data_IF_887138149796
#
_entry.id   IF_887138149796
#
_cell.length_a   1.000
_cell.length_b   1.000
_cell.length_c   1.000
_cell.angle_alpha   90.00
_cell.angle_beta   90.00
_cell.angle_gamma   90.00
#
_symmetry.space_group_name_H-M   'P 1'
#
loop_
_entity.id
_entity.type
_entity.pdbx_description
1 polymer ?
#
# COMPACT_ATOMS: atom_id res chain seq x y z
N UNK A 1 27.13 -69.48 15.83
CA UNK A 1 28.01 -68.00 16.40
C UNK A 1 26.80 -67.73 17.29
N UNK A 2 27.16 -67.27 18.62
CA UNK A 2 26.62 -67.04 20.02
C UNK A 2 26.37 -65.29 19.61
N UNK A 3 24.79 -65.60 20.17
CA UNK A 3 24.58 -64.30 21.20
C UNK A 3 23.61 -64.83 21.94
N UNK A 4 23.37 -65.05 23.49
CA UNK A 4 22.95 -64.85 24.59
C UNK A 4 21.79 -62.95 24.45
N UNK A 5 20.79 -62.89 24.88
CA UNK A 5 20.64 -63.29 26.83
C UNK A 5 18.98 -62.55 26.85
N UNK A 6 18.60 -63.11 27.93
CA UNK A 6 18.16 -62.78 29.20
C UNK A 6 16.63 -61.69 28.50
N UNK A 7 15.55 -62.54 29.54
CA UNK A 7 14.27 -61.68 29.85
C UNK A 7 14.42 -60.68 31.06
N UNK A 8 14.08 -59.54 30.79
CA UNK A 8 14.43 -58.75 32.32
C UNK A 8 12.61 -57.76 32.45
N UNK A 9 11.98 -58.01 34.04
CA UNK A 9 11.15 -57.41 34.51
C UNK A 9 10.99 -56.12 33.90
N UNK A 10 9.73 -56.22 34.29
CA UNK A 10 8.28 -55.04 34.59
C UNK A 10 8.71 -54.33 35.64
N UNK A 11 9.38 -53.25 35.90
CA UNK A 11 9.18 -52.34 37.39
C UNK A 11 8.17 -51.57 37.11
N UNK A 12 6.98 -51.14 37.97
CA UNK A 12 6.45 -50.36 38.11
C UNK A 12 6.34 -49.17 39.23
N UNK A 13 7.04 -48.17 38.23
CA UNK A 13 6.94 -46.67 39.27
C UNK A 13 5.43 -46.58 39.43
N UNK A 14 4.82 -46.60 40.64
CA UNK A 14 3.83 -45.48 41.15
C UNK A 14 4.69 -44.47 41.81
N UNK A 15 4.48 -43.38 41.10
CA UNK A 15 4.81 -41.86 41.44
C UNK A 15 3.71 -41.40 42.43
N UNK A 16 3.77 -41.23 43.99
CA UNK A 16 2.52 -40.69 44.62
C UNK A 16 2.66 -39.10 44.44
N UNK A 17 1.32 -38.34 44.29
CA UNK A 17 0.85 -37.12 43.78
C UNK A 17 0.97 -36.72 45.52
N UNK A 18 1.87 -35.30 45.58
CA UNK A 18 1.91 -34.37 46.27
C UNK A 18 0.88 -33.18 45.95
N UNK A 19 -0.13 -33.09 46.23
CA UNK A 19 -0.94 -32.15 46.32
C UNK A 19 -0.46 -30.68 46.98
N UNK A 20 0.24 -29.72 46.40
CA UNK A 20 0.60 -28.79 47.31
C UNK A 20 -0.41 -27.51 46.81
N UNK A 21 -1.13 -27.32 47.70
CA UNK A 21 -2.70 -26.27 47.65
C UNK A 21 -1.40 -24.81 47.65
N UNK A 22 -1.33 -24.01 46.26
CA UNK A 22 -0.99 -22.86 46.09
C UNK A 22 -2.51 -22.20 46.16
N UNK A 23 -2.54 -20.91 46.76
CA UNK A 23 -3.39 -20.17 46.84
C UNK A 23 -3.83 -19.41 45.91
N UNK A 24 -4.48 -18.99 45.32
CA UNK A 24 -5.09 -17.91 43.92
C UNK A 24 -4.13 -16.17 44.73
N UNK A 25 -2.75 -16.42 44.32
CA UNK A 25 -2.58 -14.81 44.01
C UNK A 25 -2.91 -14.62 42.96
N UNK A 26 -3.99 -13.32 42.93
CA UNK A 26 -4.25 -12.41 41.73
C UNK A 26 -2.64 -12.15 41.37
N UNK A 27 -2.73 -12.77 40.20
CA UNK A 27 -1.25 -12.46 38.79
C UNK A 27 -1.69 -10.96 39.06
N UNK A 28 -1.57 -10.32 39.31
CA UNK A 28 -1.02 -8.79 39.19
C UNK A 28 -0.57 -9.49 37.48
N UNK A 29 -1.18 -8.66 36.47
CA UNK A 29 -0.58 -8.80 35.34
C UNK A 29 0.18 -7.53 35.31
N UNK A 30 1.72 -7.21 35.29
CA UNK A 30 2.54 -6.40 35.80
C UNK A 30 2.19 -4.98 34.80
N UNK A 31 1.71 -3.98 35.06
CA UNK A 31 1.26 -3.09 33.88
C UNK A 31 3.10 -2.73 33.13
N UNK A 32 2.60 -3.51 31.95
CA UNK A 32 3.63 -2.80 30.94
C UNK A 32 4.40 -1.85 31.22
N UNK A 33 5.67 -2.36 31.63
CA UNK A 33 6.27 -0.81 32.07
C UNK A 33 6.58 0.05 30.54
N UNK A 34 6.46 1.59 31.23
CA UNK A 34 6.38 2.46 30.17
C UNK A 34 7.76 2.75 30.05
N UNK A 35 8.62 2.29 28.49
CA UNK A 35 9.76 2.49 27.84
C UNK A 35 10.00 4.58 27.90
N UNK A 36 8.90 5.49 27.73
CA UNK A 36 8.86 6.04 27.37
C UNK A 36 8.21 7.28 28.42
N UNK A 37 8.42 8.53 28.66
CA UNK A 37 7.79 9.65 28.98
C UNK A 37 5.88 9.54 28.29
N UNK A 38 5.19 9.82 29.02
CA UNK A 38 3.76 9.95 28.27
C UNK A 38 3.84 11.08 27.72
N UNK A 39 2.72 11.21 26.80
CA UNK A 39 2.73 12.08 25.85
C UNK A 39 1.07 12.54 25.74
N UNK A 40 1.00 14.02 26.33
CA UNK A 40 -0.24 14.55 26.20
C UNK A 40 -1.27 14.72 24.31
N UNK A 41 -1.89 13.97 24.26
CA UNK A 41 -2.32 13.88 22.79
C UNK A 41 -2.99 15.44 22.42
N UNK A 42 -2.70 16.26 23.34
CA UNK A 42 -3.95 17.62 22.59
C UNK A 42 -2.48 18.59 21.92
N UNK A 43 -1.30 18.24 22.18
CA UNK A 43 -0.03 18.80 22.17
C UNK A 43 0.51 18.25 20.46
N UNK A 44 0.16 17.32 20.07
CA UNK A 44 -0.13 17.15 19.04
C UNK A 44 -0.85 17.48 17.48
N UNK A 45 -0.49 18.52 16.69
CA UNK A 45 -0.85 19.11 15.62
C UNK A 45 -0.76 18.78 14.06
N UNK A 46 -1.50 19.16 13.51
CA UNK A 46 -1.09 19.04 12.29
C UNK A 46 0.12 19.53 11.65
N UNK A 47 1.10 20.25 11.93
CA UNK A 47 2.46 20.90 11.93
C UNK A 47 3.39 19.98 12.56
N UNK A 48 2.94 19.34 13.84
CA UNK A 48 4.12 18.86 14.72
C UNK A 48 5.14 17.12 14.09
N UNK A 49 6.29 17.73 13.83
CA UNK A 49 7.18 16.51 13.02
C UNK A 49 6.73 15.22 13.45
N UNK A 50 6.32 14.20 12.46
CA UNK A 50 6.32 12.87 13.22
C UNK A 50 7.80 12.70 13.49
N UNK A 51 8.42 12.42 12.22
CA UNK A 51 9.85 11.62 12.35
C UNK A 51 10.49 12.29 13.56
N UNK A 52 10.45 13.61 13.97
CA UNK A 52 11.50 14.06 15.25
C UNK A 52 11.04 14.09 16.43
N UNK A 53 9.08 13.90 16.62
CA UNK A 53 8.92 14.07 17.85
C UNK A 53 8.67 12.67 18.68
N UNK A 54 9.10 11.74 18.04
CA UNK A 54 8.53 10.67 19.38
C UNK A 54 10.29 10.21 19.82
N UNK A 55 10.36 10.23 21.00
CA UNK A 55 11.84 10.51 21.92
C UNK A 55 12.14 9.11 22.48
N UNK A 56 13.29 8.60 22.72
CA UNK A 56 13.47 7.81 23.76
C UNK A 56 14.14 9.00 25.14
N UNK A 57 14.56 8.41 26.12
CA UNK A 57 15.27 9.09 27.43
C UNK A 57 16.38 9.73 27.29
N UNK A 58 17.08 9.52 26.21
CA UNK A 58 18.29 10.44 25.91
C UNK A 58 17.76 11.60 25.13
N UNK A 59 16.73 11.71 24.63
CA UNK A 59 16.51 12.47 23.61
C UNK A 59 16.55 12.39 22.40
N UNK A 60 17.09 11.05 21.40
CA UNK A 60 16.80 10.46 20.29
C UNK A 60 15.83 10.04 19.54
N UNK A 61 15.67 10.31 18.26
CA UNK A 61 14.32 10.19 17.61
C UNK A 61 14.30 8.22 17.81
N UNK A 62 12.89 7.84 18.19
CA UNK A 62 12.51 6.53 17.93
C UNK A 62 11.81 5.88 16.82
N UNK A 63 11.42 7.31 15.91
CA UNK A 63 10.70 6.57 14.55
C UNK A 63 11.95 6.30 13.45
N UNK A 64 11.72 4.97 13.10
CA UNK A 64 12.19 4.20 11.80
C UNK A 64 11.06 4.49 10.69
N UNK A 65 11.20 5.06 9.53
CA UNK A 65 10.20 4.62 8.43
C UNK A 65 10.91 3.50 7.46
N UNK A 66 11.63 2.56 7.69
CA UNK A 66 12.30 1.77 7.34
C UNK A 66 12.31 1.09 5.79
N UNK A 67 12.05 0.36 5.60
CA UNK A 67 11.66 -0.25 3.86
C UNK A 67 10.91 0.33 3.56
N UNK A 68 9.98 1.12 4.05
CA UNK A 68 8.82 1.56 3.42
C UNK A 68 9.03 3.12 2.92
N UNK A 69 9.56 3.80 3.34
CA UNK A 69 10.22 4.79 2.48
C UNK A 69 10.86 4.46 1.41
N UNK A 70 11.84 3.32 1.49
CA UNK A 70 12.63 2.94 0.57
C UNK A 70 11.74 2.60 -0.47
N UNK A 71 10.55 1.67 -0.29
CA UNK A 71 9.56 1.31 -1.13
C UNK A 71 8.81 2.49 -2.07
N UNK A 72 8.29 3.40 -1.25
CA UNK A 72 8.10 5.13 -1.89
C UNK A 72 9.40 5.13 -2.92
N UNK A 73 10.38 5.75 -2.95
CA UNK A 73 11.74 6.06 -4.02
C UNK A 73 11.62 4.95 -5.03
N UNK A 74 11.78 3.78 -5.02
CA UNK A 74 11.41 2.55 -5.69
C UNK A 74 10.27 2.64 -6.73
N UNK A 75 9.15 3.15 -6.05
CA UNK A 75 8.03 3.16 -6.70
C UNK A 75 8.04 4.32 -7.76
N UNK A 76 8.83 5.59 -7.28
CA UNK A 76 9.31 6.83 -8.00
C UNK A 76 9.87 6.30 -9.12
N UNK A 77 10.67 5.83 -8.86
CA UNK A 77 11.78 5.64 -10.19
C UNK A 77 11.24 4.34 -11.46
N UNK A 78 10.06 3.91 -11.12
CA UNK A 78 9.64 2.67 -11.88
C UNK A 78 8.18 3.75 -12.64
N UNK A 79 7.40 4.58 -11.92
CA UNK A 79 6.73 5.48 -12.16
C UNK A 79 7.58 6.44 -13.48
N UNK A 80 8.89 6.70 -12.60
CA UNK A 80 9.21 7.53 -13.33
C UNK A 80 9.78 7.57 -14.94
N UNK A 81 9.99 5.92 -14.89
CA UNK A 81 10.22 5.23 -16.39
C UNK A 81 9.24 5.03 -17.26
N UNK A 82 8.09 4.53 -16.51
CA UNK A 82 6.65 4.29 -17.61
C UNK A 82 6.30 5.22 -17.77
N UNK A 83 6.57 6.52 -17.11
CA UNK A 83 5.91 8.10 -17.85
C UNK A 83 6.67 8.23 -18.88
N UNK A 84 7.83 7.91 -19.41
CA UNK A 84 8.34 8.37 -20.43
C UNK A 84 7.86 8.05 -21.79
N UNK A 85 6.52 7.32 -21.71
CA UNK A 85 5.39 6.87 -23.00
C UNK A 85 4.48 8.27 -23.37
N UNK A 86 4.54 8.88 -22.11
CA UNK A 86 3.57 10.04 -21.99
C UNK A 86 3.75 11.65 -21.78
N UNK A 87 5.03 11.92 -22.62
CA UNK A 87 5.82 13.29 -22.71
C UNK A 87 5.27 14.29 -23.45
N UNK A 88 4.83 15.62 -22.84
CA UNK A 88 4.67 16.51 -23.79
C UNK A 88 5.51 17.08 -24.33
N UNK A 89 5.51 17.71 -25.97
CA UNK A 89 6.49 18.30 -26.35
C UNK A 89 7.20 19.35 -25.61
N UNK A 90 8.07 19.76 -25.99
CA UNK A 90 9.27 19.38 -26.61
C UNK A 90 10.21 17.55 -26.25
N UNK A 91 9.33 17.32 -24.90
CA UNK A 91 10.17 15.97 -24.94
C UNK A 91 9.71 14.68 -25.86
N UNK A 92 10.72 14.21 -26.37
CA UNK A 92 10.56 13.19 -27.29
C UNK A 92 9.77 11.71 -26.27
N UNK A 93 9.11 10.95 -26.68
CA UNK A 93 8.31 9.52 -25.59
C UNK A 93 9.75 8.65 -26.31
N UNK A 94 9.78 7.79 -25.66
CA UNK A 94 10.54 6.86 -25.20
C UNK A 94 10.13 5.47 -25.25
N UNK A 95 10.58 4.89 -26.48
CA UNK A 95 10.31 2.88 -26.53
C UNK A 95 10.96 2.39 -24.52
N UNK A 96 10.18 1.63 -24.06
CA UNK A 96 10.76 1.28 -23.07
C UNK A 96 11.03 -0.29 -23.02
N UNK A 97 12.07 -0.33 -22.21
CA UNK A 97 12.73 -2.00 -22.18
C UNK A 97 12.02 -2.86 -21.15
N UNK A 98 11.55 -4.24 -21.26
CA UNK A 98 10.70 -4.57 -20.48
C UNK A 98 11.53 -5.13 -19.31
N UNK A 99 12.97 -5.70 -19.73
CA UNK A 99 13.82 -6.50 -18.41
C UNK A 99 14.29 -5.11 -17.31
N UNK A 100 14.14 -3.55 -18.28
CA UNK A 100 14.58 -2.78 -17.17
C UNK A 100 13.16 -2.54 -16.13
N UNK A 101 12.05 -2.58 -16.71
CA UNK A 101 10.82 -2.17 -16.46
C UNK A 101 10.25 -3.71 -15.22
N UNK A 102 10.82 -4.82 -15.42
CA UNK A 102 10.84 -6.08 -14.93
C UNK A 102 11.72 -5.66 -13.17
N UNK A 103 12.85 -5.31 -13.81
CA UNK A 103 13.88 -5.25 -12.87
C UNK A 103 13.61 -4.09 -11.94
N UNK A 104 13.12 -2.95 -12.05
CA UNK A 104 12.78 -1.86 -11.63
C UNK A 104 11.23 -2.74 -10.60
N UNK A 105 10.62 -3.00 -10.85
CA UNK A 105 9.58 -4.07 -9.82
C UNK A 105 9.96 -4.95 -9.13
N UNK A 106 10.80 -5.93 -9.48
CA UNK A 106 11.92 -6.75 -8.59
C UNK A 106 12.94 -6.35 -8.04
N UNK A 107 13.34 -5.21 -8.24
CA UNK A 107 14.78 -4.76 -7.46
C UNK A 107 15.87 -5.53 -7.97
N UNK A 108 15.51 -6.61 -9.04
CA UNK A 108 17.24 -7.39 -9.91
C UNK A 108 17.69 -6.38 -10.64
N UNK A 109 18.85 -7.09 -10.46
CA UNK A 109 20.10 -6.39 -11.38
C UNK A 109 20.19 -5.17 -11.19
N UNK A 110 20.41 -4.47 -10.32
CA UNK A 110 21.03 -3.21 -9.75
C UNK A 110 20.21 -2.50 -10.67
N UNK A 111 18.69 -1.75 -10.34
CA UNK A 111 17.85 -1.32 -11.58
C UNK A 111 17.32 0.59 -11.30
N UNK A 112 17.71 0.46 -10.24
CA UNK A 112 17.76 1.88 -9.58
C UNK A 112 18.71 3.27 -9.98
N UNK A 113 18.54 4.16 -10.51
CA UNK A 113 19.64 5.29 -10.62
C UNK A 113 20.25 5.53 -9.03
N UNK A 114 19.42 5.69 -7.98
CA UNK A 114 19.79 5.62 -6.78
C UNK A 114 20.20 4.45 -6.00
N UNK A 115 21.87 4.33 -5.74
CA UNK A 115 22.81 3.65 -4.91
C UNK A 115 22.10 2.86 -3.62
N UNK A 116 21.07 3.77 -2.54
CA UNK A 116 20.79 3.32 -1.70
C UNK A 116 19.84 2.30 -2.49
N UNK A 117 18.82 2.50 -3.01
CA UNK A 117 17.96 1.55 -3.80
C UNK A 117 18.56 0.19 -3.73
N UNK A 118 19.03 0.53 -4.89
CA UNK A 118 20.29 -1.21 -5.23
C UNK A 118 20.61 -1.87 -4.36
N UNK A 119 20.97 -0.70 -2.95
CA UNK A 119 21.71 -2.05 -2.19
C UNK A 119 21.06 -2.60 -1.25
N UNK A 120 19.34 -1.51 -0.68
CA UNK A 120 18.03 -2.53 -0.45
C UNK A 120 17.74 -3.63 -1.18
N UNK A 121 17.76 -3.51 -2.39
CA UNK A 121 16.99 -4.41 -3.33
C UNK A 121 18.05 -5.73 -3.30
N UNK A 122 19.22 -5.62 -3.44
CA UNK A 122 20.46 -6.48 -2.94
C UNK A 122 19.94 -7.31 -1.73
N UNK A 123 19.15 -7.13 -0.58
CA UNK A 123 18.42 -7.87 0.48
C UNK A 123 17.53 -8.32 0.19
N UNK A 124 16.30 -8.28 -0.95
CA UNK A 124 15.30 -9.28 -1.23
C UNK A 124 14.51 -7.39 -1.08
N UNK A 125 14.39 -5.88 -1.08
CA UNK A 125 13.72 -5.41 -0.69
C UNK A 125 12.85 -4.91 -2.10
N UNK A 126 11.98 -4.51 -2.59
CA UNK A 126 11.00 -4.60 -3.81
C UNK A 126 10.15 -4.14 -3.82
N UNK A 127 9.34 -3.42 -4.58
CA UNK A 127 7.59 -3.74 -5.06
C UNK A 127 6.76 -4.80 -5.21
N UNK A 128 7.55 -5.71 -5.41
CA UNK A 128 6.91 -7.11 -5.79
C UNK A 128 6.86 -7.70 -5.10
N UNK A 129 7.80 -7.95 -4.09
CA UNK A 129 7.94 -8.39 -2.65
C UNK A 129 6.36 -8.31 -1.72
N UNK A 130 5.93 -7.24 -1.94
CA UNK A 130 5.04 -6.19 -1.27
C UNK A 130 3.56 -6.01 -1.81
N UNK A 131 3.76 -6.43 -3.19
CA UNK A 131 2.67 -6.32 -4.03
C UNK A 131 1.20 -7.72 -3.18
N UNK A 132 0.27 -7.30 -2.61
CA UNK A 132 -1.13 -8.04 -2.29
C UNK A 132 -0.11 -8.78 -0.76
N UNK A 133 0.62 -8.53 -0.17
CA UNK A 133 1.30 -8.98 0.88
C UNK A 133 0.12 -9.73 2.18
N UNK A 134 -1.08 -8.59 1.78
CA UNK A 134 -1.62 -9.06 3.02
C UNK A 134 -2.69 -10.40 2.49
N UNK A 135 -2.22 -11.09 1.48
CA UNK A 135 -3.19 -12.26 0.61
C UNK A 135 -2.36 -13.46 0.66
N UNK A 136 -3.10 -14.25 1.10
CA UNK A 136 -2.30 -16.19 0.88
C UNK A 136 -1.73 -15.88 -0.22
N UNK A 137 -0.58 -16.60 -0.12
CA UNK A 137 0.47 -16.51 -1.09
C UNK A 137 -0.08 -17.21 -2.86
N UNK A 138 -0.90 -18.45 -2.85
CA UNK A 138 -1.37 -18.24 -4.10
C UNK A 138 -2.50 -17.22 -4.81
N UNK A 139 -2.92 -15.76 -3.74
CA UNK A 139 -3.38 -14.92 -4.20
C UNK A 139 -3.06 -13.89 -5.02
N UNK A 140 -1.59 -13.78 -3.63
CA UNK A 140 -0.94 -12.73 -4.05
C UNK A 140 -0.14 -13.22 -5.34
N UNK A 141 0.60 -14.35 -5.90
CA UNK A 141 1.04 -14.67 -6.83
C UNK A 141 -0.04 -14.49 -8.10
N UNK A 142 -1.35 -14.39 -7.88
CA UNK A 142 -2.31 -14.05 -9.14
C UNK A 142 -2.10 -12.17 -9.61
N UNK A 143 -2.06 -11.76 -7.60
CA UNK A 143 -1.89 -9.84 -8.60
C UNK A 143 -0.07 -10.10 -8.95
N UNK A 144 0.61 -10.25 -8.06
CA UNK A 144 1.69 -10.15 -8.76
C UNK A 144 2.38 -10.45 -10.45
N UNK A 145 1.33 -11.67 -10.55
CA UNK A 145 1.01 -11.89 -12.35
C UNK A 145 0.62 -11.19 -13.13
N UNK A 146 -0.80 -10.25 -12.46
CA UNK A 146 -1.63 -9.11 -13.31
C UNK A 146 -0.35 -8.57 -13.40
N UNK A 147 0.04 -7.52 -12.58
CA UNK A 147 1.57 -6.57 -12.42
C UNK A 147 2.36 -6.99 -13.61
N UNK A 148 3.18 -8.15 -13.72
CA UNK A 148 4.25 -8.81 -14.52
C UNK A 148 3.50 -8.66 -16.16
N UNK A 149 2.25 -9.09 -16.29
CA UNK A 149 1.84 -9.01 -17.78
C UNK A 149 1.57 -6.96 -18.03
N UNK A 150 0.66 -6.54 -17.05
CA UNK A 150 0.73 -5.35 -17.37
C UNK A 150 1.69 -4.46 -17.68
N UNK A 151 3.31 -4.72 -16.81
CA UNK A 151 5.04 -4.50 -17.42
C UNK A 151 4.82 -4.58 -19.00
N UNK A 152 4.32 -6.06 -19.08
CA UNK A 152 4.80 -7.22 -20.64
C UNK A 152 3.84 -5.95 -21.51
N UNK A 153 2.37 -6.12 -20.90
CA UNK A 153 1.69 -5.03 -21.86
C UNK A 153 2.41 -3.45 -22.21
N UNK A 154 2.67 -3.02 -21.19
CA UNK A 154 3.06 -1.60 -21.49
C UNK A 154 4.28 -1.47 -22.13
N UNK A 155 5.33 -2.27 -21.71
CA UNK A 155 6.77 -2.37 -23.06
C UNK A 155 6.38 -2.90 -24.61
N UNK A 156 5.19 -3.51 -25.10
CA UNK A 156 4.57 -3.53 -26.29
C UNK A 156 4.50 -2.51 -26.54
N UNK A 157 3.16 -1.96 -26.04
CA UNK A 157 2.36 -0.66 -26.19
C UNK A 157 3.35 0.04 -26.83
N UNK A 158 4.78 0.43 -25.68
CA UNK A 158 5.41 1.54 -26.23
C UNK A 158 6.10 1.65 -27.43
N UNK A 159 6.56 0.48 -28.08
CA UNK A 159 6.73 -0.15 -29.35
C UNK A 159 5.76 1.37 -30.65
N UNK A 160 4.74 1.48 -30.13
CA UNK A 160 3.95 2.53 -30.92
C UNK A 160 3.99 4.11 -30.26
N UNK A 161 4.98 4.44 -29.52
CA UNK A 161 4.94 5.54 -28.90
C UNK A 161 5.02 6.93 -30.48
N UNK A 162 5.15 6.53 -31.50
CA UNK A 162 5.63 7.41 -32.61
C UNK A 162 4.25 7.06 -33.22
N UNK A 163 3.35 5.95 -33.53
CA UNK A 163 1.85 6.29 -34.14
C UNK A 163 0.60 6.66 -33.13
N UNK A 164 0.28 7.25 -33.83
CA UNK A 164 -1.70 7.57 -33.95
C UNK A 164 -1.87 6.14 -33.55
N UNK A 165 -2.81 6.20 -32.35
CA UNK A 165 -3.62 5.41 -31.18
C UNK A 165 -4.74 5.26 -32.43
N UNK A 166 -5.72 3.50 -32.76
CA UNK A 166 -6.78 3.60 -33.41
C UNK A 166 -7.40 2.31 -32.69
N UNK A 167 -9.09 1.72 -32.78
CA UNK A 167 -9.23 0.69 -32.08
C UNK A 167 -8.64 -0.12 -32.61
N UNK A 168 -7.74 -1.30 -32.19
CA UNK A 168 -6.79 -2.67 -32.67
C UNK A 168 -5.64 -1.88 -33.00
N UNK A 169 -4.97 -0.54 -32.70
CA UNK A 169 -3.94 -0.38 -32.58
C UNK A 169 -3.35 0.57 -31.38
N UNK A 170 -2.25 0.11 -30.91
CA UNK A 170 -1.62 1.05 -29.83
C UNK A 170 -1.31 2.15 -30.62
N UNK A 171 -0.66 3.24 -30.17
CA UNK A 171 -0.65 4.59 -30.40
C UNK A 171 -0.79 5.45 -29.02
N UNK A 172 -0.40 7.20 -29.72
CA UNK A 172 -0.73 7.70 -29.08
C UNK A 172 -1.72 8.88 -28.62
N UNK A 173 -2.45 8.43 -27.66
CA UNK A 173 -3.77 9.98 -28.15
C UNK A 173 -3.08 11.09 -27.60
N UNK A 174 -2.93 12.31 -28.17
CA UNK A 174 -2.25 13.42 -27.71
C UNK A 174 -0.90 13.12 -26.94
N UNK A 175 -0.67 13.33 -26.14
CA UNK A 175 0.23 12.70 -25.04
C UNK A 175 0.29 11.83 -24.73
N UNK A 176 -0.71 10.85 -24.46
CA UNK A 176 -0.82 9.75 -23.68
C UNK A 176 -0.93 8.41 -24.37
N UNK A 177 -0.01 6.92 -24.47
CA UNK A 177 0.30 5.75 -25.27
C UNK A 177 -1.12 5.29 -24.62
N UNK A 178 -1.82 4.53 -25.34
CA UNK A 178 -2.76 3.83 -24.95
C UNK A 178 -2.31 2.54 -25.67
N UNK A 179 -2.75 1.32 -25.33
CA UNK A 179 -2.93 -0.33 -25.79
C UNK A 179 -4.18 0.11 -27.20
N UNK A 180 -3.61 -1.03 -27.87
CA UNK A 180 -4.87 -1.37 -28.95
C UNK A 180 -6.23 -1.68 -28.20
N UNK A 181 -6.28 -1.57 -27.12
CA UNK A 181 -7.77 -1.84 -26.51
C UNK A 181 -7.97 -0.07 -26.17
N UNK A 182 -7.61 0.68 -26.10
CA UNK A 182 -7.49 2.17 -25.88
C UNK A 182 -7.00 2.72 -24.41
N UNK A 183 -6.49 1.39 -24.11
CA UNK A 183 -6.56 1.78 -22.13
C UNK A 183 -4.52 2.48 -22.12
N UNK A 184 -4.48 3.35 -21.51
CA UNK A 184 -3.40 4.16 -20.72
C UNK A 184 -2.54 2.62 -19.55
N UNK A 185 -1.74 2.23 -20.09
CA UNK A 185 -1.57 0.79 -19.01
C UNK A 185 -0.38 1.31 -18.05
N UNK A 186 0.20 2.42 -18.46
CA UNK A 186 0.97 2.72 -16.96
C UNK A 186 0.07 3.23 -15.95
N UNK A 187 -0.84 4.25 -16.38
CA UNK A 187 -2.04 4.44 -15.29
C UNK A 187 -2.58 3.25 -14.55
N UNK A 188 -2.96 2.51 -15.29
CA UNK A 188 -3.51 1.02 -14.67
C UNK A 188 -2.22 0.63 -13.54
N UNK A 189 -1.34 0.36 -14.29
CA UNK A 189 0.25 -0.07 -13.18
C UNK A 189 0.22 0.68 -12.01
N UNK A 190 0.10 1.84 -12.03
CA UNK A 190 0.53 3.03 -11.16
C UNK A 190 -0.34 3.11 -9.99
N UNK A 191 -1.59 3.41 -10.52
CA UNK A 191 -2.69 3.29 -9.74
C UNK A 191 -3.43 1.53 -9.03
N UNK A 192 -3.29 1.17 -9.59
CA UNK A 192 -3.30 -0.79 -8.76
C UNK A 192 -2.82 -0.92 -7.97
N UNK A 193 -0.96 -0.51 -8.15
CA UNK A 193 -0.15 -0.49 -7.16
C UNK A 193 -0.05 -0.15 -5.85
N UNK A 194 -0.76 1.88 -6.13
CA UNK A 194 -0.97 1.97 -5.19
C UNK A 194 -2.01 1.21 -3.99
N UNK A 195 -2.90 0.77 -4.45
CA UNK A 195 -3.55 -0.19 -3.73
C UNK A 195 -3.00 -1.56 -3.30
N UNK A 196 -2.34 -1.92 -4.04
CA UNK A 196 -1.68 -3.22 -3.72
C UNK A 196 -0.18 -3.06 -3.33
N UNK A 197 0.06 -2.16 -2.98
CA UNK A 197 1.39 -1.98 -1.94
C UNK A 197 1.09 -1.38 -0.91
N UNK A 198 0.70 0.07 -1.45
CA UNK A 198 0.71 1.07 -0.36
C UNK A 198 -0.63 1.02 0.78
N UNK A 199 -1.85 0.98 0.15
CA UNK A 199 -2.83 0.59 0.64
C UNK A 199 -3.07 -0.66 1.59
N UNK A 200 -2.37 -1.82 0.72
CA UNK A 200 -2.52 -2.97 1.49
C UNK A 200 -1.76 -3.43 2.95
N UNK A 201 -0.36 -2.44 2.20
CA UNK A 201 0.62 -2.76 3.67
C UNK A 201 0.49 -1.93 5.28
N UNK A 202 -0.10 -0.70 4.38
CA UNK A 202 -0.84 0.44 5.64
C UNK A 202 -2.11 0.00 6.19
N UNK A 203 -3.33 -0.97 5.42
CA UNK A 203 -4.52 -1.05 5.82
C UNK A 203 -4.91 -2.40 6.20
N UNK A 204 -3.88 -3.61 5.84
CA UNK A 204 -4.07 -4.94 6.22
C UNK A 204 -3.25 -5.99 6.22
N UNK A 205 -1.77 -5.31 6.90
CA UNK A 205 -0.80 -5.32 6.97
C UNK A 205 -0.27 -4.56 8.42
N UNK A 206 -0.01 -3.65 8.27
CA UNK A 206 0.66 -2.81 9.85
C UNK A 206 -0.48 -2.25 10.72
N UNK A 207 -1.80 -1.83 10.02
CA UNK A 207 -2.93 -1.39 10.99
C UNK A 207 -4.04 -2.31 11.43
N UNK A 208 -3.36 -3.93 11.24
CA UNK A 208 -4.64 -5.01 11.78
C UNK A 208 -4.74 -4.66 13.10
N UNK A 209 -5.66 -5.49 13.72
CA UNK A 209 -5.95 -5.44 15.12
C UNK A 209 -4.71 -6.55 15.61
N UNK A 210 -3.99 -7.13 14.75
CA UNK A 210 -3.16 -8.44 15.24
C UNK A 210 -1.98 -7.66 15.20
N UNK A 211 -1.31 -6.64 14.01
CA UNK A 211 -0.01 -5.97 14.34
C UNK A 211 -0.94 -5.00 15.26
N UNK A 212 -1.41 -4.10 15.93
CA UNK A 212 -1.65 -3.26 16.94
C UNK A 212 -1.16 -3.96 18.40
N UNK A 213 -1.58 -5.10 18.46
CA UNK A 213 -0.76 -6.16 19.33
C UNK A 213 0.65 -6.57 20.04
N UNK A 214 1.27 -6.11 18.81
CA UNK A 214 3.28 -6.78 18.64
C UNK A 214 3.40 -5.80 19.83
N UNK A 215 5.14 -6.10 20.11
CA UNK A 215 5.52 -6.41 21.50
C UNK A 215 6.20 -4.30 21.74
N UNK A 216 5.79 -4.30 22.96
CA UNK A 216 5.67 -2.42 22.77
C UNK A 216 6.14 -2.54 24.77
N UNK A 217 6.63 -3.68 25.49
CA UNK A 217 7.16 -3.88 26.47
C UNK A 217 8.70 -3.58 26.51
N UNK A 218 9.25 -3.56 25.10
CA UNK A 218 10.73 -3.82 25.13
C UNK A 218 11.40 -3.02 24.19
N UNK A 219 12.44 -2.51 23.82
CA UNK A 219 13.08 -2.25 22.07
C UNK A 219 13.61 -3.42 21.45
N UNK A 220 13.28 -3.66 19.85
CA UNK A 220 13.86 -4.87 19.52
C UNK A 220 15.29 -4.75 19.28
N UNK A 221 15.99 -5.65 19.45
CA UNK A 221 17.05 -6.17 19.31
C UNK A 221 18.00 -5.19 18.60
N UNK A 222 19.02 -4.49 19.16
CA UNK A 222 19.56 -3.51 18.42
C UNK A 222 18.98 -2.18 18.08
N UNK A 223 18.00 -1.74 18.55
CA UNK A 223 17.01 -0.92 17.72
C UNK A 223 16.55 0.17 19.21
N UNK A 224 16.01 1.20 18.43
CA UNK A 224 15.82 2.11 19.31
C UNK A 224 14.53 2.15 19.82
N UNK A 225 13.59 1.51 18.76
CA UNK A 225 12.02 1.35 18.92
C UNK A 225 11.56 -0.21 19.54
N UNK A 226 10.47 0.09 20.00
CA UNK A 226 9.80 -1.63 19.74
C UNK A 226 9.28 -2.00 18.41
N UNK A 227 8.73 -3.05 18.78
CA UNK A 227 7.99 -3.88 17.42
C UNK A 227 6.81 -3.58 16.79
N UNK A 228 5.79 -2.48 18.24
CA UNK A 228 5.19 -1.90 17.81
C UNK A 228 5.04 -0.27 17.08
N UNK A 229 5.80 0.33 17.53
CA UNK A 229 6.22 1.52 17.40
C UNK A 229 6.69 1.75 15.71
N UNK A 230 7.97 0.58 15.33
CA UNK A 230 8.03 0.16 14.01
C UNK A 230 6.90 0.05 13.29
N UNK A 231 6.07 -0.93 13.41
CA UNK A 231 4.99 -1.22 12.46
C UNK A 231 3.93 -0.23 12.64
N UNK A 232 3.60 0.65 13.40
CA UNK A 232 3.08 2.23 13.17
C UNK A 232 3.94 3.19 12.02
N UNK A 233 5.03 3.06 12.55
CA UNK A 233 6.06 3.64 11.94
C UNK A 233 6.21 3.50 10.37
N UNK A 234 6.23 2.43 9.67
CA UNK A 234 5.90 2.03 8.97
C UNK A 234 5.18 1.72 7.66
N UNK A 235 3.92 2.31 8.56
CA UNK A 235 2.26 2.49 8.15
C UNK A 235 2.75 3.91 7.34
N UNK A 236 2.91 5.17 8.41
CA UNK A 236 3.78 5.70 7.91
C UNK A 236 4.37 6.20 6.31
N UNK A 237 5.26 5.30 6.54
CA UNK A 237 6.57 5.51 5.45
C UNK A 237 6.04 4.98 4.12
N UNK A 238 5.15 4.26 4.12
CA UNK A 238 4.35 3.74 3.25
C UNK A 238 3.48 4.84 2.33
N UNK A 239 2.57 6.10 3.41
CA UNK A 239 2.35 6.59 2.67
C UNK A 239 2.83 8.05 2.41
N UNK A 240 4.14 8.27 3.42
CA UNK A 240 4.91 9.61 2.86
C UNK A 240 6.42 9.17 4.09
N UNK A 241 7.34 10.07 3.23
CA UNK A 241 8.76 9.93 3.62
C UNK A 241 9.00 11.39 4.36
N UNK A 242 8.19 12.18 4.01
CA UNK A 242 8.13 13.96 4.54
C UNK A 242 7.94 13.78 6.35
N UNK A 243 8.52 14.59 7.12
CA UNK A 243 8.97 14.91 8.22
C UNK A 243 7.35 14.99 8.92
N UNK A 244 6.80 16.15 8.37
CA UNK A 244 5.89 16.43 8.07
C UNK A 244 4.43 16.05 6.99
N UNK A 245 3.72 15.21 7.26
CA UNK A 245 2.92 14.88 5.65
C UNK A 245 2.14 16.11 5.60
N UNK A 246 1.96 16.95 3.78
CA UNK A 246 1.61 17.78 3.73
C UNK A 246 -0.07 17.57 3.44
N UNK A 247 -1.15 18.28 3.61
CA UNK A 247 -2.38 17.49 3.77
C UNK A 247 -2.64 19.05 2.70
N UNK A 248 -2.77 19.98 2.38
CA UNK A 248 -3.30 20.80 1.34
C UNK A 248 -2.65 20.70 -0.19
N UNK A 249 -3.22 20.05 -0.72
CA UNK A 249 -2.51 20.03 -2.25
C UNK A 249 -2.02 20.79 -3.02
N UNK A 250 -2.47 22.76 -2.12
CA UNK A 250 -2.00 23.48 -2.70
C UNK A 250 -0.69 23.61 -2.29
N UNK A 251 -0.04 23.42 -1.34
CA UNK A 251 1.29 23.24 -0.60
C UNK A 251 2.47 22.85 -1.68
N UNK A 252 3.40 23.09 -1.82
CA UNK A 252 4.77 22.39 -2.27
C UNK A 252 5.70 22.41 -2.07
N UNK A 253 6.24 21.04 -1.55
CA UNK A 253 6.01 20.07 -2.79
C UNK A 253 5.06 18.71 -2.53
N UNK A 254 4.14 19.26 -3.25
CA UNK A 254 2.87 17.36 -2.73
C UNK A 254 3.62 16.56 -2.62
N UNK A 255 2.81 16.32 -1.95
CA UNK A 255 2.87 14.49 -1.19
C UNK A 255 2.81 13.68 -2.67
N UNK A 256 3.17 12.28 -2.39
CA UNK A 256 3.33 11.70 -3.51
C UNK A 256 1.97 10.21 -3.62
N UNK A 257 1.57 9.62 -4.79
CA UNK A 257 1.12 8.50 -4.42
C UNK A 257 -0.57 9.05 -3.54
N UNK A 258 -0.62 7.82 -2.96
CA UNK A 258 -1.77 7.34 -1.87
C UNK A 258 -2.09 8.78 -1.26
N UNK A 259 -0.64 9.08 -0.56
CA UNK A 259 -1.29 10.51 0.26
C UNK A 259 -1.41 11.57 -0.50
N UNK A 260 -0.57 12.20 -1.72
CA UNK A 260 -1.02 12.96 -3.16
C UNK A 260 -2.69 12.46 -3.30
N UNK A 261 -3.34 11.35 -3.40
CA UNK A 261 -4.58 11.24 -3.64
C UNK A 261 -5.52 11.39 -2.34
N UNK A 262 -4.92 11.32 -1.64
CA UNK A 262 -5.14 11.80 -0.17
C UNK A 262 -5.94 13.00 0.29
N UNK A 263 -5.06 14.08 -0.77
CA UNK A 263 -5.03 15.25 -0.39
C UNK A 263 -6.15 16.29 -2.16
N UNK A 264 -5.80 15.02 -2.85
CA UNK A 264 -6.49 15.62 -3.94
C UNK A 264 -8.23 14.77 -4.35
N UNK A 265 -8.22 13.95 -3.67
CA UNK A 265 -9.57 12.83 -4.10
C UNK A 265 -10.09 13.33 -2.49
N UNK A 266 -9.26 13.39 -1.29
CA UNK A 266 -10.54 13.09 0.16
C UNK A 266 -9.72 14.12 1.29
N UNK A 267 -9.82 15.45 0.72
CA UNK A 267 -8.55 16.42 0.98
C UNK A 267 -9.19 16.67 2.57
N UNK A 268 -10.42 16.67 2.58
CA UNK A 268 -11.18 17.13 3.97
C UNK A 268 -10.61 16.80 5.21
N UNK A 269 -10.47 15.27 4.30
CA UNK A 269 -10.26 14.03 5.58
C UNK A 269 -8.59 13.91 5.68
N UNK A 270 -7.64 14.42 4.99
CA UNK A 270 -6.03 14.28 5.13
C UNK A 270 -5.70 14.84 6.44
N UNK A 271 -6.17 16.11 6.85
CA UNK A 271 -5.89 16.38 8.25
C UNK A 271 -5.86 15.92 9.20
N UNK A 272 -7.24 15.05 9.33
CA UNK A 272 -7.62 14.20 10.23
C UNK A 272 -6.83 12.71 10.70
N UNK A 273 -6.03 12.70 9.03
CA UNK A 273 -5.38 11.46 9.04
C UNK A 273 -4.13 11.70 9.22
N UNK A 274 -3.25 12.57 9.29
CA UNK A 274 -2.24 12.92 9.82
C UNK A 274 -2.38 13.37 11.41
N UNK A 275 -3.15 13.94 12.07
CA UNK A 275 -3.17 13.85 13.21
C UNK A 275 -3.40 12.45 13.94
N UNK A 276 -4.47 11.41 13.26
CA UNK A 276 -4.64 10.03 13.96
C UNK A 276 -3.22 9.32 13.47
N UNK A 277 -1.97 9.44 12.82
CA UNK A 277 -0.66 8.73 12.95
C UNK A 277 -0.21 9.11 13.88
N UNK A 278 -0.28 10.44 14.00
CA UNK A 278 0.58 11.36 15.35
C UNK A 278 -0.33 10.54 16.40
N UNK A 279 -1.80 10.73 16.92
CA UNK A 279 -2.06 10.31 18.05
C UNK A 279 -1.86 8.66 18.19
N UNK A 280 -2.02 7.94 17.43
CA UNK A 280 -1.87 6.90 17.43
C UNK A 280 -0.28 6.07 17.60
N UNK A 281 0.50 6.82 17.25
CA UNK A 281 1.91 6.87 17.71
C UNK A 281 2.25 6.90 19.11
N UNK A 282 1.64 8.42 19.55
CA UNK A 282 1.15 8.41 20.79
C UNK A 282 0.87 7.93 21.97
N UNK A 283 -0.33 6.87 21.31
CA UNK A 283 -1.12 5.64 22.19
C UNK A 283 -0.36 4.75 22.34
N UNK A 284 0.91 4.73 21.40
CA UNK A 284 2.05 3.69 21.07
C UNK A 284 2.61 3.71 22.91
N UNK A 285 3.13 5.06 22.59
CA UNK A 285 3.75 5.58 24.02
C UNK A 285 3.20 5.59 25.21
N UNK A 286 1.70 5.80 25.16
CA UNK A 286 1.14 5.88 26.26
C UNK A 286 0.49 4.53 26.81
N UNK A 287 0.92 3.39 26.04
CA UNK A 287 0.27 2.21 26.42
C UNK A 287 -1.27 2.16 26.21
N UNK A 288 -1.60 2.63 25.32
CA UNK A 288 -3.28 3.22 25.26
C UNK A 288 -3.61 2.67 23.71
N UNK A 289 -4.38 0.88 24.79
CA UNK A 289 -4.77 0.42 23.04
C UNK A 289 -6.11 1.16 22.57
N UNK A 290 -6.73 1.56 23.43
CA UNK A 290 -7.85 1.82 22.64
C UNK A 290 -7.93 3.37 22.04
N UNK A 291 -7.34 4.53 21.89
CA UNK A 291 -7.24 5.41 21.59
C UNK A 291 -6.32 4.61 20.07
N UNK A 292 -5.03 3.37 19.84
CA UNK A 292 -4.34 3.15 19.44
C UNK A 292 -5.40 2.85 18.29
N UNK A 293 -6.17 2.09 18.33
CA UNK A 293 -7.40 1.26 17.79
C UNK A 293 -8.38 2.09 17.15
N UNK A 294 -8.76 3.19 17.58
CA UNK A 294 -9.51 4.38 17.28
C UNK A 294 -8.51 5.09 15.77
N UNK A 295 -7.79 5.29 16.13
CA UNK A 295 -6.90 6.05 15.33
C UNK A 295 -6.70 5.19 14.33
N UNK A 296 -6.00 3.61 14.42
CA UNK A 296 -5.89 2.94 13.23
C UNK A 296 -6.96 2.71 12.21
N UNK A 297 -8.48 2.95 13.42
CA UNK A 297 -9.88 2.37 12.16
C UNK A 297 -9.67 4.12 11.50
N UNK A 298 -9.35 5.38 11.86
CA UNK A 298 -9.66 6.44 11.24
C UNK A 298 -9.02 6.34 9.67
N UNK A 299 -7.90 6.22 10.13
CA UNK A 299 -6.31 6.25 9.39
C UNK A 299 -6.89 4.95 7.83
N UNK A 300 -7.04 3.85 8.51
CA UNK A 300 -7.76 2.88 7.70
C UNK A 300 -9.01 3.27 6.41
N UNK A 301 -10.28 3.65 7.48
CA UNK A 301 -11.30 3.93 6.76
C UNK A 301 -11.60 5.42 5.57
N UNK A 302 -10.66 6.39 6.23
CA UNK A 302 -10.12 7.40 5.44
C UNK A 302 -9.20 7.05 4.00
N UNK A 303 -8.14 6.12 3.91
CA UNK A 303 -7.57 5.42 2.91
C UNK A 303 -8.60 4.97 1.74
N UNK A 304 -9.42 3.75 2.15
CA UNK A 304 -10.24 3.26 1.81
C UNK A 304 -11.17 3.97 1.12
N UNK A 305 -12.01 4.65 1.07
CA UNK A 305 -12.32 6.07 1.06
C UNK A 305 -11.74 7.05 -0.09
N UNK A 306 -10.44 6.90 0.29
CA UNK A 306 -9.88 7.61 -0.95
C UNK A 306 -9.36 7.01 -2.24
N UNK A 307 -9.14 5.60 -2.26
CA UNK A 307 -9.29 4.74 -3.61
C UNK A 307 -11.14 4.68 -3.90
N UNK A 308 -11.64 4.98 -3.71
CA UNK A 308 -13.26 4.86 -4.02
C UNK A 308 -13.77 5.98 -4.72
N UNK A 309 -12.98 7.31 -3.62
CA UNK A 309 -13.61 8.57 -4.68
C UNK A 309 -12.22 8.71 -5.61
N UNK A 310 -11.59 8.47 -5.58
CA UNK A 310 -10.62 8.29 -6.60
C UNK A 310 -10.82 7.58 -7.93
N UNK A 311 -11.58 6.15 -8.00
CA UNK A 311 -11.64 5.11 -8.95
C UNK A 311 -13.56 6.29 -9.26
N UNK A 312 -14.49 6.89 -8.63
CA UNK A 312 -15.49 7.25 -9.31
C UNK A 312 -15.19 9.14 -9.46
N UNK A 313 -14.13 9.46 -8.81
CA UNK A 313 -13.92 10.87 -9.58
C UNK A 313 -13.18 10.38 -11.39
N UNK A 314 -12.36 9.70 -11.41
CA UNK A 314 -12.40 9.31 -12.47
C UNK A 314 -12.83 8.93 -13.38
N UNK A 315 -14.31 7.77 -13.15
CA UNK A 315 -15.06 7.41 -14.05
C UNK A 315 -15.72 8.57 -14.83
N UNK A 316 -15.75 9.52 -13.50
CA UNK A 316 -17.07 10.81 -13.96
C UNK A 316 -16.11 11.62 -15.07
N UNK A 317 -14.88 11.61 -14.58
CA UNK A 317 -13.94 12.51 -15.85
C UNK A 317 -13.99 11.86 -17.28
N UNK A 318 -13.88 10.32 -17.27
CA UNK A 318 -14.27 10.21 -18.23
C UNK A 318 -15.26 10.43 -18.95
N UNK A 319 -16.52 10.07 -18.41
CA UNK A 319 -17.94 10.55 -19.29
C UNK A 319 -17.69 12.32 -19.49
N UNK A 320 -17.07 12.86 -18.95
CA UNK A 320 -17.44 14.32 -19.14
C UNK A 320 -16.26 14.93 -19.78
N UNK A 321 -15.20 14.83 -20.20
CA UNK A 321 -14.31 14.97 -21.00
C UNK A 321 -14.24 15.04 -22.41
N UNK A 322 -14.30 16.33 -22.98
CA UNK A 322 -14.51 16.52 -24.31
C UNK A 322 -13.63 15.65 -25.61
N UNK A 323 -12.63 15.53 -25.11
CA UNK A 323 -11.21 14.76 -26.15
C UNK A 323 -10.68 13.28 -26.03
N UNK A 324 -10.53 12.63 -26.98
CA UNK A 324 -10.17 10.91 -26.65
C UNK A 324 -9.28 10.70 -25.77
N UNK A 325 -8.18 12.18 -25.72
CA UNK A 325 -6.54 11.79 -24.50
C UNK A 325 -7.21 11.97 -23.42
N UNK A 326 -7.73 12.92 -23.20
CA UNK A 326 -8.48 13.06 -21.84
C UNK A 326 -9.43 11.96 -21.30
N UNK A 327 -10.47 11.33 -22.38
CA UNK A 327 -10.93 10.07 -21.78
C UNK A 327 -9.99 9.41 -21.55
N UNK A 328 -9.01 8.55 -22.67
CA UNK A 328 -8.01 7.85 -22.16
C UNK A 328 -7.27 7.57 -21.03
N UNK A 329 -6.78 9.09 -20.74
CA UNK A 329 -6.01 9.22 -19.44
C UNK A 329 -7.10 9.03 -18.26
N UNK A 330 -8.07 9.36 -18.14
CA UNK A 330 -8.93 9.79 -17.21
C UNK A 330 -9.37 8.40 -16.75
N UNK A 331 -9.57 7.28 -17.48
CA UNK A 331 -10.27 5.63 -17.85
C UNK A 331 -9.19 5.28 -17.45
N UNK A 332 -7.79 4.96 -17.70
CA UNK A 332 -6.75 4.62 -17.64
C UNK A 332 -6.43 4.48 -16.02
N UNK A 333 -6.61 6.11 -15.41
CA UNK A 333 -6.46 6.20 -13.83
C UNK A 333 -7.45 5.48 -12.83
N UNK A 334 -9.03 5.80 -13.45
CA UNK A 334 -9.89 5.01 -13.05
C UNK A 334 -9.70 3.67 -12.91
N UNK A 335 -9.55 3.14 -13.93
CA UNK A 335 -9.34 1.24 -14.35
C UNK A 335 -8.37 0.96 -13.09
N UNK A 336 -6.86 1.72 -12.98
CA UNK A 336 -5.96 1.35 -11.86
C UNK A 336 -6.28 1.18 -10.36
N UNK A 337 -7.40 2.47 -10.21
CA UNK A 337 -8.01 2.29 -8.83
C UNK A 337 -9.11 1.49 -8.86
N UNK A 338 -10.24 1.07 -9.47
CA UNK A 338 -10.91 0.07 -9.21
C UNK A 338 -10.41 -0.94 -9.03
N UNK A 339 -9.46 -1.45 -9.68
CA UNK A 339 -8.23 -2.82 -9.31
C UNK A 339 -7.69 -2.46 -7.96
N UNK A 340 -7.62 -1.35 -7.43
CA UNK A 340 -6.74 -0.82 -5.86
C UNK A 340 -8.24 -1.57 -4.96
N UNK A 341 -9.74 -1.81 -5.53
CA UNK A 341 -10.64 -1.57 -4.57
C UNK A 341 -10.44 -3.45 -4.03
N UNK A 342 -9.80 -3.89 -4.51
CA UNK A 342 -9.72 -5.32 -4.18
C UNK A 342 -9.08 -5.35 -2.62
N UNK A 343 -8.53 -4.16 -2.46
CA UNK A 343 -7.68 -3.78 -0.66
C UNK A 343 -8.07 -2.87 0.08
N UNK A 344 -9.39 -2.67 -0.36
CA UNK A 344 -10.32 -1.90 0.84
C UNK A 344 -11.51 -2.89 1.18
N UNK A 345 -9.93 -3.54 2.17
CA UNK A 345 -10.95 -4.76 3.11
C UNK A 345 -11.98 -4.01 4.65
N UNK A 346 -11.84 -3.39 4.88
CA UNK A 346 -12.54 -2.32 6.23
C UNK A 346 -14.11 -2.13 5.66
N UNK A 347 -14.06 -1.62 3.87
CA UNK A 347 -15.27 -1.93 3.81
C UNK A 347 -16.12 -2.55 3.16
N UNK A 348 -15.33 -3.70 3.16
CA UNK A 348 -16.05 -5.07 2.69
C UNK A 348 -16.20 -5.24 1.41
N UNK A 349 -15.06 -4.82 0.51
CA UNK A 349 -14.79 -4.86 -0.88
C UNK A 349 -13.84 -5.94 -0.32
N UNK A 350 -14.13 -7.45 -1.39
CA UNK A 350 -13.06 -8.49 -1.74
C UNK A 350 -12.95 -8.32 -3.29
N UNK A 351 -12.13 -9.51 -3.36
CA UNK A 351 -11.52 -9.60 -4.43
C UNK A 351 -12.45 -10.10 -5.82
N UNK A 352 -13.55 -10.74 -6.12
CA UNK A 352 -14.78 -10.57 -6.78
C UNK A 352 -16.13 -10.34 -6.61
N UNK A 353 -15.61 -9.23 -6.19
CA UNK A 353 -16.64 -8.26 -5.85
C UNK A 353 -15.59 -6.75 -6.79
N UNK A 354 -14.68 -6.66 -6.40
CA UNK A 354 -13.69 -5.62 -7.27
C UNK A 354 -13.59 -5.99 -8.86
N UNK A 355 -13.86 -7.37 -9.31
CA UNK A 355 -12.91 -8.08 -10.59
C UNK A 355 -14.45 -7.59 -11.08
N UNK A 356 -15.47 -7.72 -10.21
CA UNK A 356 -17.17 -7.65 -10.95
C UNK A 356 -16.84 -6.45 -11.68
N UNK A 357 -16.72 -5.28 -10.89
CA UNK A 357 -16.60 -3.51 -10.78
C UNK A 357 -15.70 -3.64 -12.09
N UNK A 358 -14.33 -4.00 -12.25
CA UNK A 358 -13.60 -3.99 -13.40
C UNK A 358 -13.82 -4.65 -14.67
N UNK A 359 -14.03 -5.67 -14.50
CA UNK A 359 -14.88 -6.34 -15.57
C UNK A 359 -16.34 -5.99 -16.40
N UNK A 360 -17.16 -5.14 -15.75
CA UNK A 360 -18.63 -4.38 -16.23
C UNK A 360 -17.30 -3.27 -16.81
N UNK A 361 -16.40 -2.59 -16.98
CA UNK A 361 -15.44 -1.27 -17.48
C UNK A 361 -14.82 -2.43 -18.72
N UNK A 362 -14.48 -3.73 -18.96
CA UNK A 362 -13.11 -3.91 -19.43
C UNK A 362 -13.59 -4.87 -20.48
N UNK A 363 -15.05 -5.30 -20.24
CA UNK A 363 -15.71 -6.56 -21.29
C UNK A 363 -15.96 -6.38 -22.16
N UNK A 364 -16.27 -5.01 -23.10
CA UNK A 364 -16.58 -4.47 -24.42
C UNK A 364 -15.62 -4.77 -25.03
N UNK A 365 -16.48 -5.06 -26.41
CA UNK A 365 -15.93 -5.96 -27.98
C UNK A 365 -14.57 -5.46 -28.20
N UNK A 366 -14.27 -4.17 -27.99
CA UNK A 366 -12.79 -2.63 -28.60
C UNK A 366 -12.34 -2.28 -27.11
N UNK A 367 -12.21 -3.08 -26.16
CA UNK A 367 -12.13 -2.10 -24.70
C UNK A 367 -12.70 -0.85 -25.01
N UNK A 368 -11.72 0.00 -24.41
CA UNK A 368 -12.07 1.31 -23.90
C UNK A 368 -13.03 1.91 -25.52
N UNK A 369 -12.57 1.74 -26.68
CA UNK A 369 -13.19 1.98 -27.87
C UNK A 369 -14.68 2.24 -27.76
N UNK A 370 -15.23 1.07 -27.14
CA UNK A 370 -16.75 0.77 -27.05
C UNK A 370 -17.28 0.80 -25.60
N UNK A 371 -16.47 1.38 -24.75
CA UNK A 371 -17.17 1.41 -23.29
C UNK A 371 -18.04 2.71 -23.28
N UNK A 372 -19.17 2.54 -22.75
CA UNK A 372 -20.83 3.45 -22.81
C UNK A 372 -20.79 4.03 -21.34
N UNK A 373 -21.39 5.08 -21.58
CA UNK A 373 -21.88 5.58 -20.59
C UNK A 373 -22.25 4.87 -19.21
N UNK A 374 -23.38 4.15 -19.45
CA UNK A 374 -23.85 3.02 -18.90
C UNK A 374 -23.00 2.46 -17.92
N UNK A 375 -22.15 1.37 -18.43
CA UNK A 375 -21.14 0.81 -18.13
C UNK A 375 -20.61 1.72 -17.02
N UNK A 376 -19.72 2.72 -17.22
CA UNK A 376 -18.97 3.90 -15.92
C UNK A 376 -19.94 4.13 -14.92
N UNK A 377 -21.56 3.99 -15.33
CA UNK A 377 -22.58 4.65 -14.53
C UNK A 377 -22.82 3.18 -13.46
N UNK A 378 -23.24 2.12 -14.34
CA UNK A 378 -22.84 1.00 -13.04
C UNK A 378 -21.81 0.35 -11.95
N UNK A 379 -20.70 0.85 -12.85
CA UNK A 379 -19.36 1.08 -11.62
C UNK A 379 -19.56 1.65 -10.98
N UNK A 380 -19.57 3.06 -11.44
CA UNK A 380 -19.84 4.29 -10.13
C UNK A 380 -20.90 3.83 -9.33
N UNK A 381 -22.00 3.91 -9.46
CA UNK A 381 -22.95 3.40 -8.54
C UNK A 381 -22.79 2.36 -7.22
N UNK A 382 -21.83 1.17 -7.91
CA UNK A 382 -21.90 0.20 -7.67
C UNK A 382 -20.66 0.79 -6.68
N UNK A 383 -19.79 1.62 -6.60
CA UNK A 383 -18.95 2.22 -5.61
C UNK A 383 -19.22 3.05 -4.46
N UNK A 384 -20.28 3.95 -4.97
CA UNK A 384 -20.83 4.39 -4.22
C UNK A 384 -21.68 3.96 -3.23
N UNK A 385 -22.44 3.00 -3.69
CA UNK A 385 -22.97 1.97 -2.82
C UNK A 385 -21.99 1.48 -1.26
N UNK A 386 -21.33 0.45 -2.04
CA UNK A 386 -20.17 -0.21 -0.91
C UNK A 386 -19.80 0.55 0.16
N UNK A 387 -19.27 1.81 -0.50
CA UNK A 387 -18.09 2.87 0.53
C UNK A 387 -19.09 4.12 0.88
N UNK A 388 -20.46 4.42 0.67
CA UNK A 388 -21.49 5.29 1.18
C UNK A 388 -20.89 6.42 0.90
N UNK A 389 -20.51 6.92 -0.49
CA UNK A 389 -20.03 8.01 -0.71
C UNK A 389 -20.85 9.17 -1.56
#
# INVERSE_FOLDING_TARGET
>A
MSFLSRSSAFVLVTAAFSLASCSKEDSVVPASQSLRAKMEYATLTGTTPYTTSFKDASGASTVDLGLAAVRLDMFSELNNYMALVAVQAPATPAVLDIAKLRNLYTGANAPFAAAPLNAAAATGVSLREKTAASFPEASAATVRAYFDAKLTELATASQSVNQVAAPGKAGRLGRYLVDANGYEVNQIIQKGLIGAVLLDQIGNVLLTNAALTAENGKVAAGKAYTEREHNWDLAYGYLTANATMVTDIAITPRERFLAGYLNEKNGPASPAVYIALLKGRAAIVNNDAATLKAQADIVRTELEKTIAKSAVSYLTNWKSHPTLDAKAHALGEGLGFVYSLRFCTKSGADVAWADSVLNGLTSSSQGAWTLTAAQADAAIAAINAKFSL
#
